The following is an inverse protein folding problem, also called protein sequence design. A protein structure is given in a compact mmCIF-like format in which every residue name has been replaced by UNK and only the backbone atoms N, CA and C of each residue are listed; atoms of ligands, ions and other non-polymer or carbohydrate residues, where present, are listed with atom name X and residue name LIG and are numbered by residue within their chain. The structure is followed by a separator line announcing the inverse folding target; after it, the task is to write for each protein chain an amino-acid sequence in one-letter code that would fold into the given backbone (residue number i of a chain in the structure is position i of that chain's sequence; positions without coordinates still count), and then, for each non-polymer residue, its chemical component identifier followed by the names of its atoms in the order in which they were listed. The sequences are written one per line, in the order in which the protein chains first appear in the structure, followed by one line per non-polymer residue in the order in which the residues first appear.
data_IF_667236153005
#
_entry.id   IF_667236153005
#
_cell.length_a   1.000
_cell.length_b   1.000
_cell.length_c   1.000
_cell.angle_alpha   90.00
_cell.angle_beta   90.00
_cell.angle_gamma   90.00
#
_symmetry.space_group_name_H-M   'P 1'
#
loop_
_entity.id
_entity.type
_entity.pdbx_description
1 polymer ?
#
# COMPACT_ATOMS: atom_id res chain seq x y z
N UNK A 1 -5.10 13.19 9.68
CA UNK A 1 -5.23 12.93 7.65
C UNK A 1 -5.47 11.23 8.16
N UNK A 2 -4.60 10.58 8.10
CA UNK A 2 -4.76 8.79 8.30
C UNK A 2 -6.16 8.73 8.90
N UNK A 3 -6.16 9.10 10.19
CA UNK A 3 -6.91 9.07 11.60
C UNK A 3 -8.48 9.25 11.00
N UNK A 4 -8.27 10.09 10.38
CA UNK A 4 -9.92 11.22 9.57
C UNK A 4 -9.86 10.11 8.99
N UNK A 5 -9.28 9.65 8.25
CA UNK A 5 -9.76 8.25 6.86
C UNK A 5 -10.27 7.26 7.12
N UNK A 6 -9.90 6.47 8.70
CA UNK A 6 -9.85 5.34 9.16
C UNK A 6 -11.66 5.83 9.43
N UNK A 7 -11.48 6.79 10.49
CA UNK A 7 -12.83 7.13 10.79
C UNK A 7 -13.91 7.52 10.35
N UNK A 8 -13.63 8.22 8.92
CA UNK A 8 -14.53 8.12 7.49
C UNK A 8 -14.85 7.25 7.50
N UNK A 9 -13.97 5.88 6.85
CA UNK A 9 -14.10 4.62 6.75
C UNK A 9 -15.15 3.89 7.15
N UNK A 10 -14.67 3.38 8.87
CA UNK A 10 -15.62 3.21 10.11
C UNK A 10 -16.96 3.57 9.92
N UNK A 11 -17.08 4.85 9.69
CA UNK A 11 -18.49 5.31 9.98
C UNK A 11 -19.44 4.95 8.47
N UNK A 12 -18.35 5.10 6.94
CA UNK A 12 -19.16 4.46 5.89
C UNK A 12 -19.27 2.97 6.22
N UNK A 13 -18.93 1.72 7.13
CA UNK A 13 -19.02 0.56 6.61
C UNK A 13 -20.36 0.90 7.68
N UNK A 14 -20.33 0.64 8.87
CA UNK A 14 -21.04 0.98 10.06
C UNK A 14 -21.02 2.16 10.82
N UNK A 15 -22.32 3.26 10.32
CA UNK A 15 -22.42 3.89 10.91
C UNK A 15 -22.46 4.36 12.46
N UNK A 16 -23.76 3.45 12.98
CA UNK A 16 -24.44 3.50 14.25
C UNK A 16 -23.21 2.93 15.24
N UNK A 17 -22.76 1.77 14.93
CA UNK A 17 -21.81 0.82 15.87
C UNK A 17 -20.12 1.69 16.02
N UNK A 18 -19.72 2.68 15.00
CA UNK A 18 -18.95 3.06 14.94
C UNK A 18 -19.26 4.92 16.12
N UNK A 19 -20.60 5.00 15.79
CA UNK A 19 -21.07 5.94 17.02
C UNK A 19 -20.69 5.81 18.40
N UNK A 20 -21.38 3.99 19.00
CA UNK A 20 -21.14 3.76 19.56
C UNK A 20 -19.73 3.14 20.77
N UNK A 21 -18.78 2.97 19.95
CA UNK A 21 -17.14 3.17 20.17
C UNK A 21 -17.16 4.16 20.67
N UNK A 22 -17.44 5.28 19.95
CA UNK A 22 -16.88 6.65 20.03
C UNK A 22 -17.35 7.10 21.23
N UNK A 23 -18.56 6.83 21.79
CA UNK A 23 -19.78 7.90 22.95
C UNK A 23 -18.84 6.71 23.94
N UNK A 24 -18.26 5.17 24.03
CA UNK A 24 -17.52 4.13 24.76
C UNK A 24 -16.38 5.08 25.02
N UNK A 25 -15.69 5.67 24.20
CA UNK A 25 -14.06 6.23 24.33
C UNK A 25 -14.61 7.95 24.90
N UNK A 26 -15.67 7.96 25.29
CA UNK A 26 -15.65 9.42 25.80
C UNK A 26 -16.03 10.73 24.60
N UNK A 27 -16.86 10.34 24.00
CA UNK A 27 -16.91 11.52 22.35
C UNK A 27 -18.41 11.93 22.44
N UNK A 28 -18.84 13.29 22.90
CA UNK A 28 -20.45 13.53 22.98
C UNK A 28 -20.69 14.30 21.63
N UNK A 29 -19.75 14.81 20.94
CA UNK A 29 -19.77 15.27 19.16
C UNK A 29 -19.49 14.07 18.50
N UNK A 30 -20.41 13.46 17.68
CA UNK A 30 -20.10 12.31 16.77
C UNK A 30 -20.50 13.22 15.72
N UNK A 31 -19.14 12.83 14.52
CA UNK A 31 -19.61 13.39 13.37
C UNK A 31 -20.27 12.26 12.05
N UNK A 32 -20.85 12.94 11.58
CA UNK A 32 -22.11 12.09 10.97
C UNK A 32 -21.32 11.26 9.23
N UNK A 33 -21.37 10.66 8.86
CA UNK A 33 -20.87 10.18 7.36
C UNK A 33 -20.62 11.26 6.69
N UNK A 34 -21.99 11.80 6.60
CA UNK A 34 -22.24 13.58 6.06
C UNK A 34 -21.55 14.09 5.58
N UNK A 35 -20.82 14.68 7.05
CA UNK A 35 -20.27 15.75 7.13
C UNK A 35 -18.63 15.62 7.13
N UNK A 36 -18.05 14.78 6.80
CA UNK A 36 -16.75 14.04 6.19
C UNK A 36 -17.12 13.52 4.77
N UNK A 37 -17.63 13.11 4.02
CA UNK A 37 -17.84 12.56 2.79
C UNK A 37 -17.20 13.85 1.91
N UNK A 38 -17.46 15.03 2.28
CA UNK A 38 -16.68 16.27 0.87
C UNK A 38 -15.42 16.13 1.14
N UNK A 39 -14.33 15.86 2.17
CA UNK A 39 -13.27 15.70 2.23
C UNK A 39 -12.96 14.17 1.80
N UNK A 40 -13.24 13.56 1.43
CA UNK A 40 -12.97 11.51 1.81
C UNK A 40 -11.69 11.98 0.03
N UNK A 41 -11.72 12.45 -0.63
CA UNK A 41 -11.15 12.94 -1.71
C UNK A 41 -9.52 13.28 -1.16
N UNK A 42 -9.33 14.28 -0.96
CA UNK A 42 -8.29 15.13 -0.14
C UNK A 42 -7.84 14.39 1.07
N UNK A 43 -8.73 13.72 2.08
CA UNK A 43 -7.80 12.53 3.16
C UNK A 43 -6.93 11.10 2.11
N UNK A 44 -7.60 10.49 0.94
CA UNK A 44 -7.44 9.90 0.45
C UNK A 44 -5.98 10.34 -0.71
N UNK A 45 -6.33 11.22 -1.49
CA UNK A 45 -4.73 11.79 -2.03
C UNK A 45 -3.42 12.14 -0.92
N UNK A 46 -3.73 12.37 0.39
CA UNK A 46 -2.93 13.19 1.09
C UNK A 46 -2.38 11.84 1.92
N UNK A 47 -3.08 10.67 1.99
CA UNK A 47 -2.67 9.56 2.74
C UNK A 47 -1.79 8.55 1.62
N UNK A 48 -2.23 8.39 0.52
CA UNK A 48 -1.60 7.99 -0.78
C UNK A 48 0.08 8.21 -0.89
N UNK A 49 0.01 9.87 -1.03
CA UNK A 49 1.24 10.47 -0.77
C UNK A 49 2.16 10.48 0.25
N UNK A 50 1.47 10.09 1.49
CA UNK A 50 2.55 9.80 2.35
C UNK A 50 2.97 8.50 2.38
N UNK A 51 2.04 7.48 1.88
CA UNK A 51 2.31 6.18 1.78
C UNK A 51 3.64 6.20 1.21
N UNK A 52 3.36 6.49 -0.60
CA UNK A 52 4.06 6.97 -1.14
C UNK A 52 5.86 7.38 -0.97
N UNK A 53 5.72 8.10 -0.32
CA UNK A 53 6.96 9.13 0.48
C UNK A 53 7.88 7.92 1.95
N UNK A 54 6.82 7.12 2.25
CA UNK A 54 7.53 6.09 2.75
C UNK A 54 8.24 4.93 2.30
N UNK A 55 7.24 4.19 1.42
CA UNK A 55 7.97 3.10 0.56
C UNK A 55 9.38 4.03 -0.76
N UNK A 56 9.75 5.00 -1.14
CA UNK A 56 10.47 5.80 -1.59
C UNK A 56 11.87 5.32 -1.46
N UNK A 57 11.49 4.71 -0.08
CA UNK A 57 13.17 4.38 0.48
C UNK A 57 12.97 2.75 0.50
N UNK A 58 12.32 2.27 0.33
CA UNK A 58 12.18 0.80 -0.14
C UNK A 58 12.29 1.14 -1.92
N UNK A 59 13.39 1.00 -2.21
CA UNK A 59 13.21 0.99 -3.75
C UNK A 59 13.21 -0.30 -3.77
N UNK A 60 12.41 -0.47 -4.64
CA UNK A 60 12.10 -2.15 -5.29
C UNK A 60 13.08 -2.50 -5.28
N UNK A 61 13.99 -3.90 -4.56
CA UNK A 61 14.82 -4.39 -5.44
C UNK A 61 14.19 -5.10 -6.60
N UNK A 62 15.09 -4.75 -7.60
CA UNK A 62 14.86 -5.58 -9.02
C UNK A 62 15.09 -6.88 -8.70
N UNK A 63 13.98 -7.95 -8.34
CA UNK A 63 14.83 -9.37 -7.98
C UNK A 63 14.97 -9.35 -9.58
N UNK A 64 16.30 -9.79 -9.59
CA UNK A 64 17.45 -10.74 -10.62
C UNK A 64 17.19 -11.87 -10.55
N UNK A 65 16.02 -12.74 -11.40
CA UNK A 65 15.90 -14.11 -11.21
C UNK A 65 17.02 -14.57 -11.45
N UNK A 66 18.08 -14.16 -12.13
CA UNK A 66 19.69 -14.66 -12.63
C UNK A 66 20.85 -14.39 -11.09
N UNK A 67 20.32 -13.43 -10.33
CA UNK A 67 21.22 -12.89 -9.79
C UNK A 67 22.48 -14.43 -9.07
N UNK A 68 22.13 -15.29 -8.90
CA UNK A 68 23.57 -16.06 -8.81
C UNK A 68 24.07 -16.85 -9.65
N UNK A 69 23.60 -16.83 -11.07
CA UNK A 69 23.85 -17.61 -11.91
C UNK A 69 25.07 -16.87 -12.88
N UNK A 70 25.43 -17.68 -13.05
CA UNK A 70 27.72 -17.16 -13.53
C UNK A 70 27.27 -17.21 -14.86
N UNK A 71 28.21 -16.28 -15.31
CA UNK A 71 28.01 -15.91 -16.81
C UNK A 71 28.52 -17.32 -17.49
N UNK A 72 29.02 -18.18 -17.04
CA UNK A 72 29.55 -19.16 -17.85
C UNK A 72 28.60 -20.38 -17.95
N UNK A 73 27.69 -20.61 -16.85
CA UNK A 73 26.67 -21.54 -16.36
C UNK A 73 25.69 -22.13 -17.19
N UNK A 74 25.40 -22.96 -17.31
CA UNK A 74 24.41 -23.39 -18.24
C UNK A 74 22.84 -22.51 -17.95
N UNK A 75 22.45 -22.06 -18.90
CA UNK A 75 21.35 -21.36 -18.93
C UNK A 75 20.36 -21.48 -18.30
N UNK A 76 19.40 -21.16 -17.11
CA UNK A 76 17.96 -21.77 -16.49
C UNK A 76 16.91 -22.23 -17.14
N UNK A 77 16.99 -21.37 -18.29
CA UNK A 77 15.86 -21.62 -19.43
C UNK A 77 15.57 -22.84 -20.24
N UNK A 78 16.35 -24.00 -19.66
CA UNK A 78 17.01 -25.14 -20.26
C UNK A 78 17.41 -25.55 -22.02
N UNK A 79 17.61 -23.87 -22.44
CA UNK A 79 18.60 -24.20 -23.86
C UNK A 79 19.92 -24.97 -24.28
N UNK A 80 20.29 -25.54 -22.80
CA UNK A 80 21.70 -25.96 -23.21
C UNK A 80 22.71 -25.06 -23.34
N UNK A 81 22.52 -23.80 -24.03
CA UNK A 81 23.41 -22.57 -24.23
C UNK A 81 24.27 -22.27 -23.00
N UNK A 82 25.30 -21.42 -22.61
CA UNK A 82 25.86 -21.12 -21.55
C UNK A 82 25.01 -19.25 -21.41
N UNK A 83 24.66 -18.97 -20.09
CA UNK A 83 23.89 -18.09 -19.39
C UNK A 83 24.08 -16.83 -20.66
N UNK A 84 25.60 -16.23 -21.12
CA UNK A 84 26.25 -15.27 -21.08
C UNK A 84 25.31 -15.80 -22.85
N UNK A 85 25.18 -16.74 -23.70
CA UNK A 85 24.92 -16.45 -24.79
C UNK A 85 23.24 -17.05 -24.94
N UNK A 86 22.84 -16.31 -23.71
CA UNK A 86 21.26 -16.69 -23.94
C UNK A 86 20.48 -15.52 -23.05
N UNK A 87 19.76 -15.43 -21.87
CA UNK A 87 19.87 -14.70 -20.81
C UNK A 87 20.39 -13.94 -19.97
N UNK A 88 21.78 -14.05 -20.44
CA UNK A 88 23.25 -12.65 -19.84
C UNK A 88 22.97 -11.94 -20.21
N UNK A 89 22.44 -11.70 -21.70
CA UNK A 89 23.07 -10.39 -22.48
C UNK A 89 22.18 -9.10 -22.20
#
# INVERSE_FOLDING_TARGET
MLSALLTTMSLLMDEAQTHEQMKQAGFEELPRLSDLQPQLDLMINEVAQAADELMVGNKSQSLNPYKDVGRNDPCPCGSGKKFKKCHGA
#
